data_IF_183895930863
#
_entry.id   IF_183895930863
#
_cell.length_a   1.000
_cell.length_b   1.000
_cell.length_c   1.000
_cell.angle_alpha   90.00
_cell.angle_beta   90.00
_cell.angle_gamma   90.00
#
_symmetry.space_group_name_H-M   'P 1'
#
loop_
_entity.id
_entity.type
_entity.pdbx_description
1 polymer ?
#
# COMPACT_ATOMS: atom_id res chain seq x y z
N UNK A 1 32.62 -6.98 18.65
CA UNK A 1 32.32 -6.80 17.34
C UNK A 1 30.98 -7.11 16.98
N UNK A 2 30.42 -8.51 17.58
CA UNK A 2 28.97 -9.36 16.94
C UNK A 2 28.01 -8.28 18.49
N UNK A 3 28.65 -8.21 19.63
CA UNK A 3 28.04 -7.24 20.64
C UNK A 3 27.30 -5.90 20.04
N UNK A 4 28.59 -5.24 19.30
CA UNK A 4 28.21 -3.63 18.88
C UNK A 4 27.53 -3.74 17.72
N UNK A 5 27.49 -4.84 16.95
CA UNK A 5 26.16 -5.02 15.37
C UNK A 5 25.26 -5.46 16.23
N UNK A 6 24.76 -6.06 17.34
CA UNK A 6 23.39 -6.59 17.80
C UNK A 6 23.01 -5.19 18.18
N UNK A 7 23.89 -4.38 18.82
CA UNK A 7 23.02 -2.96 19.83
C UNK A 7 23.05 -1.69 18.27
N UNK A 8 23.78 -1.98 17.67
CA UNK A 8 23.69 -1.19 16.14
C UNK A 8 22.27 -1.65 15.71
N UNK A 9 21.84 -2.69 15.67
CA UNK A 9 20.63 -3.10 14.92
C UNK A 9 19.70 -2.76 16.10
N UNK A 10 19.80 -2.88 16.97
CA UNK A 10 18.63 -2.91 18.25
C UNK A 10 18.12 -1.08 17.64
N UNK A 11 19.18 -0.15 17.86
CA UNK A 11 19.16 1.05 17.99
C UNK A 11 18.28 1.31 16.62
N UNK A 12 19.13 0.89 15.35
CA UNK A 12 18.50 1.37 14.03
C UNK A 12 17.16 0.61 13.65
N UNK A 13 16.60 -0.38 14.51
CA UNK A 13 15.21 -0.66 14.33
C UNK A 13 14.36 -0.41 14.90
N UNK A 14 14.79 0.41 16.10
CA UNK A 14 13.87 1.17 16.91
C UNK A 14 13.44 2.59 16.59
N UNK A 15 14.53 2.97 15.86
CA UNK A 15 14.33 4.29 15.27
C UNK A 15 13.26 4.49 14.03
N UNK A 16 13.65 2.85 13.23
CA UNK A 16 12.53 2.89 11.80
C UNK A 16 11.43 2.73 12.61
N UNK A 17 11.10 1.88 13.40
CA UNK A 17 9.47 1.24 13.69
C UNK A 17 9.26 2.41 14.12
N UNK A 18 9.65 3.67 14.28
CA UNK A 18 8.81 4.61 14.62
C UNK A 18 8.68 5.52 13.94
N UNK A 19 9.32 5.44 12.79
CA UNK A 19 9.01 5.86 11.65
C UNK A 19 7.94 5.21 10.48
N UNK A 20 8.45 4.19 10.71
CA UNK A 20 7.04 3.33 10.49
C UNK A 20 5.70 3.41 11.00
N UNK A 21 5.65 3.41 12.07
CA UNK A 21 4.07 3.89 12.51
C UNK A 21 3.72 5.38 12.25
N UNK A 22 4.83 6.52 12.19
CA UNK A 22 3.94 7.45 11.67
C UNK A 22 3.84 7.65 10.43
N UNK A 23 4.68 6.75 9.20
CA UNK A 23 3.88 6.80 8.13
C UNK A 23 2.77 5.51 7.71
N UNK A 24 2.51 4.96 8.43
CA UNK A 24 1.12 3.62 8.73
C UNK A 24 0.19 4.81 9.02
N UNK A 25 0.25 5.28 9.90
CA UNK A 25 -0.69 6.14 10.52
C UNK A 25 -1.62 7.34 9.34
N UNK A 26 -0.25 7.69 8.95
CA UNK A 26 -0.93 8.86 7.76
C UNK A 26 -1.50 8.21 6.22
N UNK A 27 -0.55 7.22 5.70
CA UNK A 27 -1.35 6.27 5.23
C UNK A 27 -2.74 5.61 5.08
N UNK A 28 -3.07 5.19 6.41
CA UNK A 28 -3.88 4.64 6.71
C UNK A 28 -5.10 5.81 6.92
N UNK A 29 -4.58 6.84 7.46
CA UNK A 29 -5.90 7.96 7.51
C UNK A 29 -6.84 8.55 5.83
N UNK A 30 -5.15 8.21 5.21
CA UNK A 30 -5.64 8.54 3.37
C UNK A 30 -6.37 7.86 2.88
N UNK A 31 -6.10 6.22 3.13
CA UNK A 31 -6.81 5.48 2.32
C UNK A 31 -8.00 5.24 2.68
N UNK A 32 -8.40 5.28 4.42
CA UNK A 32 -9.57 5.11 4.78
C UNK A 32 -10.22 6.36 4.92
N UNK A 33 -9.79 7.26 4.43
CA UNK A 33 -10.54 8.61 4.41
C UNK A 33 -10.64 9.47 6.22
N UNK A 34 -9.69 8.91 7.49
CA UNK A 34 -9.55 8.66 8.48
C UNK A 34 -9.61 7.96 9.14
N UNK A 35 -9.58 7.73 10.38
CA UNK A 35 -9.15 7.09 11.64
C UNK A 35 -8.41 6.79 11.77
N UNK A 36 -7.42 5.90 12.66
CA UNK A 36 -6.32 5.72 13.17
C UNK A 36 -5.28 4.05 12.40
N UNK A 37 -3.76 4.22 12.35
CA UNK A 37 -3.52 2.63 12.32
C UNK A 37 -2.27 3.33 12.76
N UNK A 38 -1.77 1.99 13.90
CA UNK A 38 -0.65 1.83 14.63
C UNK A 38 -0.22 0.44 14.79
N UNK A 39 1.13 0.28 15.04
CA UNK A 39 2.19 -0.96 14.93
C UNK A 39 2.44 -0.49 16.39
N UNK A 40 2.23 -1.82 17.10
CA UNK A 40 2.77 -2.21 18.45
C UNK A 40 3.70 -3.13 18.36
N UNK A 41 4.88 -3.03 19.27
CA UNK A 41 5.60 -4.49 19.40
C UNK A 41 4.64 -5.48 20.81
N UNK A 42 5.47 -6.74 20.54
CA UNK A 42 4.50 -7.82 21.35
C UNK A 42 5.93 -7.45 22.45
N UNK A 43 4.95 -7.30 23.91
CA UNK A 43 5.67 -7.19 25.11
C UNK A 43 6.05 -8.64 25.55
N UNK A 44 7.31 -8.38 25.91
CA UNK A 44 8.28 -9.46 26.90
C UNK A 44 9.24 -10.09 25.60
N UNK A 45 9.54 -9.44 24.49
CA UNK A 45 10.84 -10.62 23.19
C UNK A 45 11.61 -9.23 23.20
N UNK A 46 12.50 -9.79 22.77
CA UNK A 46 13.50 -9.28 22.56
C UNK A 46 13.03 -8.10 20.85
N UNK A 47 13.81 -7.17 21.23
CA UNK A 47 12.88 -5.92 20.35
C UNK A 47 13.39 -6.47 18.47
N UNK A 48 14.11 -7.20 18.32
CA UNK A 48 14.40 -8.11 16.85
C UNK A 48 13.66 -9.35 17.10
N UNK A 49 13.47 -9.90 17.68
CA UNK A 49 12.56 -11.15 17.45
C UNK A 49 11.14 -11.09 17.87
N UNK A 50 10.61 -9.32 18.58
CA UNK A 50 9.65 -9.57 18.38
C UNK A 50 8.24 -9.58 17.74
N UNK A 51 6.96 -9.84 18.13
CA UNK A 51 6.31 -9.94 16.88
C UNK A 51 5.78 -8.55 17.09
N UNK A 52 4.98 -8.18 15.91
CA UNK A 52 3.93 -6.46 15.83
C UNK A 52 2.73 -7.17 15.39
N UNK A 53 2.14 -5.95 16.45
CA UNK A 53 1.00 -6.16 16.56
C UNK A 53 0.39 -4.87 15.60
N UNK A 54 -0.52 -5.14 14.28
CA UNK A 54 -1.35 -4.16 13.60
C UNK A 54 -2.81 -4.07 14.11
N UNK A 55 -2.78 -2.37 14.65
CA UNK A 55 -4.06 -2.20 15.34
C UNK A 55 -4.62 -0.91 14.26
N UNK A 56 -5.95 -1.22 14.07
CA UNK A 56 -6.53 -0.15 13.28
C UNK A 56 -7.98 0.33 13.80
N UNK A 57 -8.12 1.39 13.72
CA UNK A 57 -9.62 2.11 13.61
C UNK A 57 -9.99 3.00 12.37
N UNK A 58 -10.65 1.79 12.35
CA UNK A 58 -11.65 2.28 10.58
C UNK A 58 -12.12 3.52 11.28
N UNK A 59 -12.77 4.65 10.59
CA UNK A 59 -13.70 5.68 11.08
C UNK A 59 -14.99 5.48 11.28
N UNK A 60 -15.55 5.81 12.68
CA UNK A 60 -16.81 5.25 13.11
C UNK A 60 -16.51 4.02 13.98
N UNK A 61 -15.66 3.51 14.02
CA UNK A 61 -15.22 1.96 14.53
C UNK A 61 -14.76 2.27 15.74
N UNK A 62 -14.44 0.85 16.99
CA UNK A 62 -13.74 1.10 18.15
C UNK A 62 -12.02 0.74 17.77
N UNK A 63 -11.19 1.13 18.10
CA UNK A 63 -10.09 0.21 17.96
C UNK A 63 -9.91 -1.44 17.65
N UNK A 64 -9.65 -1.96 17.23
CA UNK A 64 -9.79 -3.25 16.73
C UNK A 64 -8.02 -3.97 16.31
N UNK A 65 -7.82 -5.10 16.62
CA UNK A 65 -6.94 -5.68 15.94
C UNK A 65 -7.05 -6.08 14.51
N UNK A 66 -6.07 -6.63 14.30
CA UNK A 66 -6.49 -6.56 12.34
C UNK A 66 -7.00 -8.17 12.37
N UNK A 67 -7.44 -8.92 13.41
CA UNK A 67 -8.01 -10.16 12.88
C UNK A 67 -9.56 -9.48 12.78
N UNK A 68 -10.01 -8.66 13.54
CA UNK A 68 -11.50 -8.40 13.58
C UNK A 68 -11.90 -7.73 12.70
N UNK A 69 -11.21 -7.24 11.98
CA UNK A 69 -11.28 -6.73 10.12
C UNK A 69 -12.15 -7.14 9.32
N UNK A 70 -13.28 -6.80 9.23
CA UNK A 70 -13.68 -7.26 7.62
C UNK A 70 -12.46 -7.64 6.54
N UNK A 71 -12.71 -8.33 5.35
CA UNK A 71 -11.43 -8.76 4.42
C UNK A 71 -11.20 -7.67 3.97
N UNK A 72 -12.33 -6.56 3.21
CA UNK A 72 -11.60 -5.26 2.55
C UNK A 72 -10.80 -4.08 3.27
N UNK A 73 -11.16 -4.27 4.66
CA UNK A 73 -10.16 -3.25 5.54
C UNK A 73 -9.13 -4.02 6.03
N UNK A 74 -8.74 -5.53 6.01
CA UNK A 74 -7.74 -6.29 6.26
C UNK A 74 -6.64 -6.00 5.01
N UNK A 75 -7.39 -6.16 3.91
CA UNK A 75 -6.09 -5.80 2.54
C UNK A 75 -6.35 -3.80 2.53
N UNK A 76 -7.27 -2.88 3.02
CA UNK A 76 -6.56 -2.12 3.03
C UNK A 76 -5.75 -1.36 3.75
N UNK A 77 -5.76 -1.98 4.97
CA UNK A 77 -4.59 -2.15 6.30
C UNK A 77 -3.13 -2.49 5.59
N UNK A 78 -3.19 -3.67 5.18
CA UNK A 78 -2.09 -3.91 4.27
C UNK A 78 -1.95 -3.35 3.52
N UNK A 79 -2.45 -2.66 2.37
CA UNK A 79 -1.90 -1.71 1.52
C UNK A 79 -1.56 -0.36 2.06
N UNK A 80 -2.15 0.16 3.44
CA UNK A 80 -1.24 0.87 4.07
C UNK A 80 0.09 0.69 4.49
N UNK A 81 0.40 -0.16 5.21
CA UNK A 81 1.67 -0.62 5.54
C UNK A 81 2.56 -0.73 4.08
N UNK A 82 2.51 -1.30 3.33
CA UNK A 82 2.93 -1.73 2.15
C UNK A 82 3.37 -0.12 1.80
N UNK A 83 2.44 0.76 1.93
CA UNK A 83 3.20 2.40 1.45
C UNK A 83 3.84 3.04 2.41
N UNK A 84 3.82 2.85 3.76
CA UNK A 84 4.38 3.37 4.75
C UNK A 84 5.75 2.73 5.12
N UNK A 85 6.39 1.85 4.38
CA UNK A 85 7.15 1.08 4.34
C UNK A 85 8.37 1.82 2.62
N UNK A 86 7.05 1.86 1.77
CA UNK A 86 7.51 2.66 0.20
C UNK A 86 8.13 4.23 0.41
N UNK A 87 6.96 4.67 1.17
CA UNK A 87 7.18 6.18 1.49
C UNK A 87 9.01 6.58 2.40
N UNK A 88 8.92 5.18 3.16
CA UNK A 88 10.38 6.06 4.16
C UNK A 88 11.58 5.34 3.49
N UNK A 89 11.16 4.44 2.14
CA UNK A 89 12.70 4.28 1.31
C UNK A 89 11.89 3.81 -0.14
N UNK A 90 11.21 4.89 -1.04
CA UNK A 90 11.03 4.99 -2.17
C UNK A 90 11.66 3.94 -3.40
N UNK A 91 11.01 2.75 -3.89
CA UNK A 91 12.14 2.30 -4.86
C UNK A 91 12.02 3.04 -5.95
N UNK A 92 12.74 3.15 -7.09
CA UNK A 92 12.58 3.45 -8.63
C UNK A 92 10.98 3.16 -8.95
N UNK A 93 10.73 1.88 -8.76
CA UNK A 93 9.28 0.92 -9.57
C UNK A 93 8.97 0.27 -8.23
N UNK A 94 7.71 -0.11 -8.39
CA UNK A 94 6.99 -0.91 -7.68
C UNK A 94 5.91 -1.46 -8.52
N UNK A 95 5.90 -3.15 -8.40
CA UNK A 95 5.22 -3.88 -9.65
C UNK A 95 3.98 -4.19 -8.21
N UNK A 96 2.82 -3.86 -8.55
CA UNK A 96 1.52 -4.81 -7.66
C UNK A 96 0.43 -5.41 -9.20
N UNK A 97 0.49 -6.35 -8.25
CA UNK A 97 -0.66 -7.44 -8.78
C UNK A 97 -1.94 -7.97 -8.08
N UNK A 98 -3.04 -7.39 -8.44
CA UNK A 98 -4.11 -7.56 -7.94
C UNK A 98 -4.54 -7.13 -6.31
N UNK A 99 -3.59 -6.31 -5.83
CA UNK A 99 -3.42 -6.26 -4.42
C UNK A 99 -5.05 -5.29 -3.80
N UNK A 100 -5.32 -4.99 -4.60
CA UNK A 100 -6.74 -4.08 -4.49
C UNK A 100 -7.86 -5.12 -4.59
N UNK A 101 -7.88 -6.57 -4.95
CA UNK A 101 -9.03 -7.24 -5.42
C UNK A 101 -9.83 -7.24 -4.46
N UNK A 102 -9.50 -7.06 -3.35
CA UNK A 102 -10.42 -7.77 -1.89
C UNK A 102 -11.44 -6.17 -1.43
N UNK A 103 -11.04 -5.15 -1.98
CA UNK A 103 -11.59 -3.46 -1.35
C UNK A 103 -12.75 -3.35 -2.78
N UNK A 104 -14.25 -3.15 -2.00
CA UNK A 104 -14.84 -2.25 -2.62
C UNK A 104 -14.36 -0.73 -3.67
N UNK A 105 -15.69 -0.48 -4.51
CA UNK A 105 -15.49 0.40 -5.18
C UNK A 105 -14.97 1.68 -4.98
N UNK A 106 -15.48 2.23 -3.57
CA UNK A 106 -15.16 3.04 -3.20
C UNK A 106 -13.61 3.25 -2.46
N UNK A 107 -13.14 2.23 -2.08
CA UNK A 107 -11.90 2.00 -1.28
C UNK A 107 -10.85 1.72 -2.77
N UNK A 108 -11.13 1.61 -3.70
CA UNK A 108 -10.29 1.19 -4.99
C UNK A 108 -9.88 3.00 -5.63
N UNK A 109 -10.98 3.03 -5.53
CA UNK A 109 -11.00 4.92 -6.08
C UNK A 109 -9.76 5.90 -4.81
N UNK A 110 -9.85 5.79 -3.55
CA UNK A 110 -8.93 6.44 -3.02
C UNK A 110 -7.35 5.35 -2.95
N UNK A 111 -7.77 4.09 -3.07
CA UNK A 111 -6.33 3.50 -3.45
C UNK A 111 -5.48 4.14 -4.77
N UNK A 112 -6.23 4.56 -5.72
CA UNK A 112 -5.68 5.01 -7.07
C UNK A 112 -5.71 6.20 -6.58
N UNK A 113 -6.22 7.07 -5.74
CA UNK A 113 -5.47 8.42 -5.53
C UNK A 113 -4.71 8.73 -4.98
N UNK A 114 -4.35 7.86 -3.93
CA UNK A 114 -3.27 7.22 -2.92
C UNK A 114 -1.76 7.19 -4.10
N UNK A 115 -2.17 5.81 -4.96
CA UNK A 115 -1.24 5.93 -5.39
C UNK A 115 -0.26 7.20 -6.53
N UNK A 116 -1.23 8.07 -7.41
CA UNK A 116 -1.26 9.07 -8.22
C UNK A 116 -0.07 10.31 -6.98
N UNK A 117 -0.70 10.15 -5.89
CA UNK A 117 0.39 10.99 -5.00
C UNK A 117 2.10 10.48 -5.08
N UNK A 118 1.97 9.20 -5.16
CA UNK A 118 3.42 8.47 -4.86
C UNK A 118 4.06 8.27 -6.12
N UNK A 119 3.35 8.55 -7.21
CA UNK A 119 4.19 8.41 -8.96
C UNK A 119 5.18 9.34 -8.70
N UNK A 120 5.27 10.75 -8.05
CA UNK A 120 6.40 11.52 -8.15
C UNK A 120 7.83 11.01 -7.97
N UNK A 121 7.88 10.05 -7.29
CA UNK A 121 8.85 9.51 -7.33
C UNK A 121 9.18 8.03 -7.20
N UNK A 122 8.28 7.55 -7.93
CA UNK A 122 8.15 5.92 -8.25
C UNK A 122 7.25 5.67 -9.49
N UNK A 123 7.50 4.96 -10.20
CA UNK A 123 6.83 4.22 -11.47
C UNK A 123 6.13 3.06 -10.82
N UNK A 124 5.33 2.91 -11.14
CA UNK A 124 3.82 2.21 -10.45
C UNK A 124 3.71 1.25 -11.89
N UNK A 125 4.08 -0.07 -11.58
CA UNK A 125 2.89 -0.93 -12.85
C UNK A 125 1.89 -2.14 -12.10
N UNK A 126 0.62 -1.95 -12.83
CA UNK A 126 -0.17 -2.31 -11.80
C UNK A 126 -0.88 -3.42 -12.77
N UNK A 127 -1.22 -4.62 -12.40
CA UNK A 127 -2.13 -5.37 -12.97
C UNK A 127 -3.59 -5.39 -12.26
N UNK A 128 -4.13 -5.49 -13.24
CA UNK A 128 -5.61 -4.95 -12.24
C UNK A 128 -6.97 -5.05 -13.50
N UNK A 129 -7.48 -5.99 -12.98
CA UNK A 129 -9.23 -5.83 -13.96
C UNK A 129 -10.23 -4.82 -13.20
N UNK A 130 -9.82 -4.05 -12.44
CA UNK A 130 -10.51 -2.98 -11.36
C UNK A 130 -10.51 -1.45 -12.70
N UNK A 131 -12.34 -0.93 -12.52
CA UNK A 131 -11.81 0.27 -13.46
C UNK A 131 -11.64 1.19 -12.82
N UNK A 132 -11.61 1.39 -11.23
CA UNK A 132 -10.88 2.69 -10.54
C UNK A 132 -9.42 2.61 -10.71
N UNK A 133 -8.74 1.62 -10.37
CA UNK A 133 -7.78 1.82 -11.40
C UNK A 133 -7.25 2.12 -11.84
N UNK A 134 -7.71 1.34 -13.07
CA UNK A 134 -7.28 1.59 -14.34
C UNK A 134 -7.57 3.33 -15.14
N UNK A 135 -8.57 3.87 -14.96
CA UNK A 135 -8.97 5.17 -14.66
C UNK A 135 -7.74 6.28 -13.86
N UNK A 136 -7.04 5.76 -13.35
CA UNK A 136 -6.10 6.88 -12.78
C UNK A 136 -4.55 6.16 -13.63
N UNK A 137 -4.50 5.28 -14.58
CA UNK A 137 -3.30 5.52 -15.40
C UNK A 137 -2.88 6.12 -16.27
N UNK A 138 -1.54 6.30 -16.39
CA UNK A 138 -1.46 7.45 -17.15
C UNK A 138 -1.53 6.65 -18.61
N UNK A 139 -0.78 5.61 -18.57
CA UNK A 139 -1.26 4.15 -19.44
C UNK A 139 -1.78 3.27 -19.72
N UNK A 140 -2.04 2.27 -20.22
CA UNK A 140 -3.00 1.19 -20.03
C UNK A 140 -2.33 0.37 -21.25
N UNK A 141 -2.22 -1.08 -20.94
CA UNK A 141 -1.64 -2.07 -21.02
C UNK A 141 -2.55 -3.18 -21.32
N UNK A 142 -3.27 -3.46 -22.45
CA UNK A 142 -3.96 -4.62 -22.66
C UNK A 142 -3.45 -5.85 -23.05
N UNK A 143 -3.68 -6.88 -22.38
CA UNK A 143 -3.15 -8.38 -22.75
C UNK A 143 -4.72 -8.97 -23.86
N UNK A 144 -4.40 -9.49 -24.81
CA UNK A 144 -5.37 -10.10 -25.49
C UNK A 144 -4.71 -11.81 -26.00
N UNK A 145 -5.48 -12.75 -26.41
CA UNK A 145 -4.82 -13.55 -27.05
C UNK A 145 -6.16 -13.35 -28.08
N UNK A 146 -5.17 -13.26 -29.56
CA UNK A 146 -5.85 -13.54 -30.47
C UNK A 146 -5.37 -15.16 -31.09
N UNK A 147 -4.58 -15.78 -31.25
CA UNK A 147 -4.21 -16.87 -31.29
C UNK A 147 -4.21 -17.74 -29.65
N UNK A 148 -4.25 -19.12 -30.12
CA UNK A 148 -4.42 -19.70 -28.50
C UNK A 148 -2.95 -20.02 -28.26
N UNK A 149 -2.66 -19.43 -26.55
CA UNK A 149 -1.58 -19.47 -26.50
C UNK A 149 -0.19 -18.27 -26.69
N UNK A 150 -0.88 -17.66 -27.79
CA UNK A 150 0.19 -16.12 -28.16
C UNK A 150 -0.58 -15.05 -27.50
N UNK A 151 -0.23 -14.53 -26.40
CA UNK A 151 -0.55 -13.16 -25.84
C UNK A 151 -0.01 -12.62 -26.45
N UNK A 152 -0.96 -10.95 -27.22
CA UNK A 152 -0.63 -9.35 -27.89
C UNK A 152 -0.75 -8.74 -26.89
N UNK A 153 0.24 -7.68 -27.15
CA UNK A 153 0.27 -6.50 -25.92
C UNK A 153 -0.61 -5.11 -26.86
N UNK A 154 -1.46 -4.51 -26.29
CA UNK A 154 -1.86 -3.27 -27.24
C UNK A 154 -1.88 -2.53 -25.68
N UNK A 155 -1.21 -1.19 -26.68
CA UNK A 155 -0.98 0.19 -25.77
C UNK A 155 -2.07 0.96 -25.66
N UNK A 156 -2.75 1.94 -24.84
CA UNK A 156 -3.37 2.98 -24.83
C UNK A 156 -2.91 4.27 -23.96
N UNK A 157 -2.32 5.31 -24.66
CA UNK A 157 -2.10 6.01 -23.61
C UNK A 157 -3.52 6.98 -23.31
N UNK A 158 -3.58 7.29 -22.13
CA UNK A 158 -4.48 8.29 -21.43
C UNK A 158 -4.37 9.42 -21.54
N UNK A 159 -3.95 10.47 -23.22
CA UNK A 159 -4.48 11.64 -22.88
C UNK A 159 -5.60 12.18 -22.27
N UNK A 160 -5.09 13.32 -20.81
CA UNK A 160 -5.90 13.72 -20.53
C UNK A 160 -7.12 15.11 -21.51
N UNK A 161 -8.04 14.22 -21.23
CA UNK A 161 -8.90 14.96 -22.50
C UNK A 161 -9.23 16.21 -21.95
N UNK A 162 -8.38 17.29 -23.27
CA UNK A 162 -8.59 18.62 -23.51
C UNK A 162 -10.08 18.99 -24.28
N UNK A 163 -10.86 18.03 -23.59
CA UNK A 163 -11.86 18.38 -24.07
C UNK A 163 -12.98 19.26 -23.28
N UNK A 164 -12.18 20.72 -22.37
CA UNK A 164 -13.60 21.71 -22.15
C UNK A 164 -12.86 22.71 -22.70
N UNK A 165 -13.69 23.37 -23.59
CA UNK A 165 -13.81 24.52 -24.40
C UNK A 165 -15.23 24.83 -24.41
#
# INVERSE_FOLDING_TARGET
IIQELDEGMRRQFAEKFHDIQREFDKAFKELFGGGKGTLELAEDEDILEAGIKIISQPPGKKLQNMMQLSGGEKALTAIALLFAIQNLKPSPFCLLDEIEAALDDSNVGRFASYLQKLTKNTQFIIITHRRGTMNAADRLYGITMQEKGVSTLVSVDLVENQLSK
#
